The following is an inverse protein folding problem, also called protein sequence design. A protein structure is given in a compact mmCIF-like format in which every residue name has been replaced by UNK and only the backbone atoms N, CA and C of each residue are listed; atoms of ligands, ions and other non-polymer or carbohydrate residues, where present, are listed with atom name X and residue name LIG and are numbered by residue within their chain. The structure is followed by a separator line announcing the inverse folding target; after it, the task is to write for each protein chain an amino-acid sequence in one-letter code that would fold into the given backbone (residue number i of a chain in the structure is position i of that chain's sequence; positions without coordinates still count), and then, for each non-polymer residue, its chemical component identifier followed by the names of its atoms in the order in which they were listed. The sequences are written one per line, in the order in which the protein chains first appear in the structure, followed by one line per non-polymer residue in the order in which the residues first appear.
data_IF_706493533203
#
_entry.id   IF_706493533203
#
_cell.length_a   1.000
_cell.length_b   1.000
_cell.length_c   1.000
_cell.angle_alpha   90.00
_cell.angle_beta   90.00
_cell.angle_gamma   90.00
#
_symmetry.space_group_name_H-M   'P 1'
#
loop_
_entity.id
_entity.type
_entity.pdbx_description
1 polymer ?
#
# COMPACT_ATOMS: atom_id res chain seq x y z
N UNK A 1 75.22 -40.53 0.71
CA UNK A 1 74.78 -39.03 1.23
C UNK A 1 75.35 -38.21 0.01
N UNK A 2 74.23 -37.64 -0.84
CA UNK A 2 74.05 -36.25 -1.80
C UNK A 2 75.00 -36.43 -2.58
N UNK A 3 74.46 -36.35 -4.33
CA UNK A 3 74.24 -36.22 -5.69
C UNK A 3 73.47 -36.20 -6.03
N UNK A 4 72.94 -35.75 -7.29
CA UNK A 4 73.35 -34.27 -7.97
C UNK A 4 72.09 -33.91 -9.26
N UNK A 5 72.37 -32.97 -9.27
CA UNK A 5 72.19 -31.68 -10.65
C UNK A 5 70.49 -31.92 -11.03
N UNK A 6 69.67 -30.76 -12.18
CA UNK A 6 68.77 -30.57 -12.56
C UNK A 6 69.08 -30.92 -13.98
N UNK A 7 67.80 -31.21 -14.36
CA UNK A 7 67.38 -31.08 -15.95
C UNK A 7 66.12 -30.54 -16.21
N UNK A 8 65.85 -29.45 -16.90
CA UNK A 8 65.14 -29.17 -18.17
C UNK A 8 63.39 -29.70 -17.86
N UNK A 9 62.69 -29.00 -18.10
CA UNK A 9 61.88 -28.96 -19.70
C UNK A 9 61.31 -29.62 -20.30
N UNK A 10 60.17 -29.99 -20.56
CA UNK A 10 59.03 -30.32 -21.78
C UNK A 10 58.14 -30.01 -21.46
N UNK A 11 57.18 -29.27 -22.54
CA UNK A 11 55.70 -28.44 -23.09
C UNK A 11 54.69 -29.82 -22.65
N UNK A 12 54.01 -29.49 -22.96
CA UNK A 12 52.63 -30.05 -23.15
C UNK A 12 51.26 -29.02 -23.39
N UNK A 13 51.09 -28.53 -24.33
CA UNK A 13 49.99 -27.63 -24.88
C UNK A 13 48.76 -28.11 -24.51
N UNK A 14 47.84 -27.57 -23.95
CA UNK A 14 46.56 -27.37 -24.51
C UNK A 14 46.26 -25.94 -24.50
N UNK A 15 45.68 -25.09 -25.51
CA UNK A 15 44.79 -23.78 -25.57
C UNK A 15 44.18 -23.74 -24.83
N UNK A 16 43.13 -23.04 -24.47
CA UNK A 16 41.88 -22.42 -24.03
C UNK A 16 41.34 -21.16 -24.85
N UNK A 17 41.22 -21.09 -25.64
CA UNK A 17 40.53 -19.90 -26.06
C UNK A 17 39.19 -19.30 -25.28
N UNK A 18 39.24 -18.14 -24.96
CA UNK A 18 38.06 -17.97 -24.34
C UNK A 18 37.87 -16.90 -25.51
N UNK A 19 36.64 -16.84 -25.86
CA UNK A 19 36.04 -15.56 -26.46
C UNK A 19 35.79 -14.02 -26.00
N UNK A 20 36.82 -13.20 -26.18
CA UNK A 20 36.28 -11.55 -26.20
C UNK A 20 34.68 -11.43 -26.68
N UNK A 21 33.95 -11.74 -26.00
CA UNK A 21 33.02 -10.67 -26.33
C UNK A 21 33.15 -9.27 -25.67
N UNK A 22 32.97 -8.43 -26.57
CA UNK A 22 33.22 -6.83 -26.70
C UNK A 22 31.75 -6.59 -25.91
N UNK A 23 31.91 -5.03 -25.62
CA UNK A 23 30.63 -4.28 -25.24
C UNK A 23 29.90 -3.52 -26.66
N UNK A 24 28.66 -4.10 -26.51
CA UNK A 24 27.57 -3.43 -27.58
C UNK A 24 26.93 -2.50 -26.73
N UNK A 25 27.51 -0.82 -27.40
CA UNK A 25 26.29 -0.02 -27.03
C UNK A 25 25.22 0.06 -27.68
N UNK A 26 23.86 -0.57 -27.84
CA UNK A 26 22.51 -0.64 -28.32
C UNK A 26 22.41 1.36 -28.22
N UNK A 27 22.47 1.74 -28.96
CA UNK A 27 21.70 3.54 -29.54
C UNK A 27 20.41 3.05 -30.00
N UNK A 28 19.72 3.56 -28.75
CA UNK A 28 18.26 3.41 -28.94
C UNK A 28 17.66 4.94 -29.72
N UNK A 29 17.54 4.25 -31.15
CA UNK A 29 17.01 5.38 -31.74
C UNK A 29 15.48 5.40 -31.50
N UNK A 30 14.73 6.29 -30.25
CA UNK A 30 13.70 6.26 -30.70
C UNK A 30 12.62 7.81 -31.70
N UNK A 31 12.43 7.02 -32.78
CA UNK A 31 12.06 7.48 -33.53
C UNK A 31 10.18 8.39 -32.93
N UNK A 32 10.38 9.17 -32.29
CA UNK A 32 9.38 10.31 -31.60
C UNK A 32 8.65 10.52 -33.03
N UNK A 33 8.42 10.74 -34.36
CA UNK A 33 7.67 11.13 -35.09
C UNK A 33 5.98 10.05 -35.25
N UNK A 34 6.65 8.44 -35.49
CA UNK A 34 5.50 7.76 -35.56
C UNK A 34 4.90 7.39 -33.99
N UNK A 35 5.30 8.24 -32.91
CA UNK A 35 4.27 7.83 -31.75
C UNK A 35 3.10 8.90 -31.74
N UNK A 36 3.42 10.08 -32.28
CA UNK A 36 2.70 11.33 -32.21
C UNK A 36 1.71 11.10 -32.91
N UNK A 37 1.72 10.40 -34.00
CA UNK A 37 0.41 10.63 -35.01
C UNK A 37 -0.24 9.26 -35.35
N UNK A 38 -0.41 8.95 -34.28
CA UNK A 38 -1.05 7.52 -34.35
C UNK A 38 -1.58 8.57 -32.40
N UNK A 39 -1.56 8.80 -31.85
CA UNK A 39 -2.60 9.67 -30.51
C UNK A 39 -3.08 10.81 -30.91
N UNK A 40 -3.05 11.27 -32.40
CA UNK A 40 -3.96 12.23 -33.07
C UNK A 40 -4.63 11.96 -33.59
N UNK A 41 -4.75 11.05 -34.62
CA UNK A 41 -5.50 10.62 -35.60
C UNK A 41 -6.92 9.74 -34.65
N UNK A 42 -6.42 9.33 -33.34
CA UNK A 42 -7.58 8.77 -32.33
C UNK A 42 -8.95 9.82 -31.91
N UNK A 43 -8.05 11.23 -31.85
CA UNK A 43 -9.01 12.55 -31.31
C UNK A 43 -9.41 12.88 -31.91
N UNK A 44 -9.88 12.71 -33.48
CA UNK A 44 -10.07 13.26 -34.23
C UNK A 44 -11.74 13.12 -34.68
N UNK A 45 -11.61 11.40 -34.76
CA UNK A 45 -12.64 10.85 -35.23
C UNK A 45 -14.02 10.36 -34.24
N UNK A 46 -14.83 11.41 -34.00
CA UNK A 46 -16.28 11.28 -33.28
C UNK A 46 -16.99 10.77 -34.40
N UNK A 47 -17.19 9.20 -34.16
CA UNK A 47 -18.44 8.98 -35.05
C UNK A 47 -18.94 8.31 -33.91
N UNK A 48 -20.48 8.17 -34.24
CA UNK A 48 -21.73 7.55 -33.43
C UNK A 48 -21.90 6.12 -34.88
N UNK A 49 -22.59 5.29 -34.59
CA UNK A 49 -23.81 4.74 -34.50
C UNK A 49 -24.56 4.42 -33.29
N UNK A 50 -25.85 4.59 -33.51
CA UNK A 50 -26.97 4.26 -32.42
C UNK A 50 -27.18 2.49 -33.09
N UNK A 51 -27.53 1.90 -32.36
CA UNK A 51 -27.89 0.20 -32.00
C UNK A 51 -27.52 -0.20 -31.17
N UNK A 52 -28.39 -0.21 -29.53
CA UNK A 52 -27.91 -1.20 -28.70
C UNK A 52 -27.50 -0.53 -27.16
N UNK A 53 -27.89 -0.09 -26.17
CA UNK A 53 -27.06 0.35 -25.13
C UNK A 53 -26.25 -0.74 -24.26
N UNK A 54 -25.06 -0.36 -24.37
CA UNK A 54 -24.32 -1.41 -23.58
C UNK A 54 -24.05 -0.96 -22.10
N UNK A 55 -24.48 -2.19 -21.51
CA UNK A 55 -24.86 -2.49 -20.29
C UNK A 55 -23.40 -1.59 -19.24
N UNK A 56 -24.24 -0.23 -18.83
CA UNK A 56 -22.97 0.44 -17.96
C UNK A 56 -22.83 -0.68 -16.91
N UNK A 57 -21.45 -1.35 -16.72
CA UNK A 57 -21.24 -2.57 -15.79
C UNK A 57 -21.53 -1.99 -14.33
N UNK A 58 -21.73 -3.15 -13.11
CA UNK A 58 -22.17 -2.41 -12.15
C UNK A 58 -20.55 -1.56 -11.62
N UNK A 59 -20.68 -1.31 -10.70
CA UNK A 59 -19.84 -1.13 -9.64
C UNK A 59 -18.59 -2.36 -9.54
N UNK A 60 -17.47 -2.00 -9.39
CA UNK A 60 -16.47 -2.90 -9.72
C UNK A 60 -16.74 -4.02 -8.96
N UNK A 61 -16.68 -5.53 -9.13
CA UNK A 61 -17.44 -6.44 -7.81
C UNK A 61 -15.48 -6.44 -6.99
N UNK A 62 -16.84 -6.80 -6.34
CA UNK A 62 -15.47 -6.92 -4.88
C UNK A 62 -16.12 -6.29 -3.32
N UNK A 63 -15.15 -6.45 -2.52
CA UNK A 63 -15.42 -6.44 -1.09
C UNK A 63 -14.86 -4.76 -0.87
N UNK A 64 -15.87 -3.96 0.11
CA UNK A 64 -14.96 -2.72 0.03
C UNK A 64 -15.72 -2.17 1.94
N UNK A 65 -14.25 -1.45 2.27
CA UNK A 65 -14.38 -1.06 3.74
C UNK A 65 -14.82 0.36 3.65
N UNK A 66 -16.03 0.58 4.56
CA UNK A 66 -15.80 1.57 5.09
C UNK A 66 -15.51 1.81 6.45
N UNK A 67 -14.76 0.98 7.26
CA UNK A 67 -14.49 1.12 8.93
C UNK A 67 -14.23 2.57 9.42
N UNK A 68 -14.68 2.81 10.49
CA UNK A 68 -14.03 3.92 11.40
C UNK A 68 -13.76 3.80 12.96
N UNK A 69 -13.55 4.91 13.28
CA UNK A 69 -13.47 4.64 15.25
C UNK A 69 -14.38 3.53 15.90
N UNK A 70 -15.55 3.62 15.22
CA UNK A 70 -17.06 3.60 16.17
C UNK A 70 -17.79 2.26 15.28
N UNK A 71 -17.58 1.91 14.15
CA UNK A 71 -17.98 1.16 13.44
C UNK A 71 -17.28 0.06 12.61
N UNK A 72 -17.10 -0.93 12.77
CA UNK A 72 -16.63 -2.13 11.65
C UNK A 72 -17.88 -1.85 10.18
N UNK A 73 -17.51 -1.47 9.03
CA UNK A 73 -18.50 -1.68 7.88
C UNK A 73 -18.14 -2.14 6.59
N UNK A 74 -18.79 -3.46 5.86
CA UNK A 74 -18.33 -3.79 4.77
C UNK A 74 -19.47 -3.99 3.83
N UNK A 75 -18.91 -3.45 2.74
CA UNK A 75 -20.12 -3.58 1.75
C UNK A 75 -19.63 -4.46 0.30
N UNK A 76 -19.93 -5.78 0.18
CA UNK A 76 -19.53 -6.30 -0.90
C UNK A 76 -20.43 -6.99 -2.29
N UNK A 77 -19.75 -6.09 -3.22
CA UNK A 77 -20.77 -6.15 -4.78
C UNK A 77 -20.31 -7.08 -5.70
N UNK A 78 -21.31 -8.28 -5.98
CA UNK A 78 -20.84 -9.27 -6.87
C UNK A 78 -21.22 -8.17 -8.58
N UNK A 79 -20.90 -9.33 -9.55
CA UNK A 79 -20.29 -9.50 -10.94
C UNK A 79 -21.95 -8.65 -11.48
N UNK A 80 -23.11 -9.64 -10.83
CA UNK A 80 -24.62 -9.49 -10.97
C UNK A 80 -25.36 -8.07 -10.61
N UNK A 81 -24.29 -7.29 -9.75
CA UNK A 81 -25.39 -6.52 -8.95
C UNK A 81 -25.75 -6.49 -7.80
N UNK A 82 -25.65 -7.92 -7.43
CA UNK A 82 -25.83 -8.44 -6.02
C UNK A 82 -24.84 -7.49 -4.86
N UNK A 83 -25.73 -7.27 -3.72
CA UNK A 83 -25.06 -6.84 -2.41
C UNK A 83 -25.44 -7.50 -1.14
N UNK A 84 -24.42 -6.98 -0.63
CA UNK A 84 -24.58 -7.58 1.22
C UNK A 84 -23.54 -6.52 1.86
N UNK A 85 -24.12 -5.55 2.56
CA UNK A 85 -23.77 -4.97 3.58
C UNK A 85 -23.85 -5.37 4.84
N UNK A 86 -22.47 -4.79 5.75
CA UNK A 86 -22.77 -5.46 7.16
C UNK A 86 -21.68 -4.13 7.95
N UNK A 87 -22.72 -4.01 9.19
CA UNK A 87 -22.27 -2.81 9.82
C UNK A 87 -21.84 -3.35 11.36
N UNK A 88 -21.29 -3.08 12.41
CA UNK A 88 -20.93 -3.79 13.76
C UNK A 88 -20.07 -2.02 15.02
N UNK A 89 -20.54 -2.17 15.84
CA UNK A 89 -20.26 -1.48 16.17
C UNK A 89 -18.76 -1.68 17.25
N UNK A 90 -18.14 -0.73 17.21
CA UNK A 90 -17.06 -1.71 17.56
C UNK A 90 -16.97 -1.22 19.21
N UNK A 91 -16.01 -1.79 20.13
CA UNK A 91 -15.92 -1.67 21.88
C UNK A 91 -16.68 -3.00 22.37
N UNK A 92 -16.51 -2.82 23.96
CA UNK A 92 -16.87 -4.08 25.16
C UNK A 92 -18.63 -3.27 25.47
N UNK A 93 -19.04 -2.15 25.06
CA UNK A 93 -20.60 -1.91 25.50
C UNK A 93 -21.61 -2.41 25.10
N UNK A 94 -22.25 -3.80 26.15
CA UNK A 94 -23.63 -4.05 25.67
C UNK A 94 -24.45 -3.43 25.94
N UNK A 95 -25.78 -3.06 24.86
CA UNK A 95 -25.74 -3.75 23.83
C UNK A 95 -24.83 -3.41 22.36
N UNK A 96 -24.57 -3.59 21.42
CA UNK A 96 -24.08 -3.18 20.22
C UNK A 96 -24.74 -2.95 19.70
N UNK A 97 -24.57 -2.59 18.82
CA UNK A 97 -25.49 -1.56 17.58
C UNK A 97 -25.18 -2.14 16.37
N UNK A 98 -25.87 -3.36 15.74
CA UNK A 98 -25.19 -3.69 14.45
C UNK A 98 -26.38 -3.83 13.56
N UNK A 99 -25.98 -3.69 11.90
CA UNK A 99 -27.25 -3.88 11.12
C UNK A 99 -26.47 -4.68 10.03
N UNK A 100 -27.40 -5.09 9.32
CA UNK A 100 -27.18 -5.84 8.19
C UNK A 100 -28.28 -5.66 6.88
N UNK A 101 -27.94 -5.46 5.28
CA UNK A 101 -28.98 -5.45 4.69
C UNK A 101 -28.44 -6.02 3.17
N UNK A 102 -28.87 -7.05 2.51
CA UNK A 102 -28.93 -7.06 1.19
C UNK A 102 -30.04 -6.61 0.23
N UNK A 103 -29.30 -7.16 -1.20
CA UNK A 103 -30.22 -6.65 -2.54
C UNK A 103 -29.74 -6.85 -3.75
N UNK A 104 -30.08 -6.27 -4.56
CA UNK A 104 -29.73 -6.13 -5.92
C UNK A 104 -29.96 -4.28 -6.35
N UNK A 105 -28.76 -3.85 -6.98
CA UNK A 105 -28.18 -2.92 -7.78
C UNK A 105 -29.06 -3.01 -9.04
N UNK A 106 -29.31 -1.53 -8.94
CA UNK A 106 -30.09 -0.98 -10.30
C UNK A 106 -29.73 0.25 -10.86
N UNK A 107 -29.47 0.77 -11.99
CA UNK A 107 -28.98 1.79 -12.66
C UNK A 107 -29.48 2.07 -13.85
N UNK A 108 -29.68 3.77 -14.17
CA UNK A 108 -30.47 3.77 -15.30
C UNK A 108 -29.16 4.79 -16.29
N UNK A 109 -28.25 5.18 -15.68
CA UNK A 109 -27.17 5.69 -16.16
C UNK A 109 -25.86 5.43 -16.13
N UNK A 110 -25.57 4.40 -15.47
CA UNK A 110 -24.08 4.05 -15.07
C UNK A 110 -23.33 4.98 -14.80
N UNK A 111 -24.21 5.65 -13.70
CA UNK A 111 -23.50 6.39 -13.18
C UNK A 111 -23.16 6.42 -11.71
N UNK A 112 -24.67 6.25 -11.43
CA UNK A 112 -25.67 5.69 -9.97
C UNK A 112 -25.94 4.16 -9.53
N UNK A 113 -26.16 3.95 -8.61
CA UNK A 113 -26.75 2.63 -8.34
C UNK A 113 -27.63 2.99 -7.32
N UNK A 114 -28.64 2.39 -7.22
CA UNK A 114 -30.08 2.50 -6.52
C UNK A 114 -30.48 0.90 -6.35
N UNK A 115 -30.77 0.80 -4.94
CA UNK A 115 -31.55 -0.49 -4.32
C UNK A 115 -32.48 0.14 -3.64
N UNK A 116 -33.81 -0.04 -3.87
CA UNK A 116 -34.79 0.33 -3.10
C UNK A 116 -36.12 -1.05 -2.19
N UNK A 117 -36.43 -1.14 -1.56
CA UNK A 117 -36.91 -1.93 -1.00
C UNK A 117 -37.60 -1.84 0.45
N UNK A 118 -38.68 -1.51 0.34
CA UNK A 118 -40.02 -0.75 1.21
C UNK A 118 -40.02 0.72 0.99
N UNK A 119 -39.75 0.84 2.65
CA UNK A 119 -38.96 2.23 2.85
C UNK A 119 -37.47 2.43 2.81
N UNK A 120 -36.67 1.35 2.30
CA UNK A 120 -35.34 1.74 2.69
C UNK A 120 -34.78 1.71 1.51
N UNK A 121 -33.97 3.12 1.13
CA UNK A 121 -33.38 3.27 0.01
C UNK A 121 -31.78 3.22 0.05
N UNK A 122 -30.85 2.50 -0.98
CA UNK A 122 -29.55 2.65 -0.49
C UNK A 122 -28.82 3.53 -2.55
N UNK A 123 -27.87 4.22 -1.90
CA UNK A 123 -27.50 4.80 -3.14
C UNK A 123 -26.09 5.00 -2.95
N UNK A 124 -25.39 4.33 -4.21
CA UNK A 124 -24.56 3.95 -4.44
C UNK A 124 -23.80 4.80 -5.40
N UNK A 125 -21.95 5.08 -5.41
CA UNK A 125 -21.90 6.29 -6.56
C UNK A 125 -20.29 5.85 -6.51
N UNK A 126 -19.87 5.59 -7.53
CA UNK A 126 -18.67 5.01 -7.68
C UNK A 126 -17.85 5.86 -7.82
N UNK A 127 -16.34 5.90 -7.03
CA UNK A 127 -15.40 6.62 -7.21
C UNK A 127 -14.03 5.78 -7.13
N UNK A 128 -13.18 6.42 -7.49
CA UNK A 128 -11.41 5.90 -8.16
C UNK A 128 -11.27 5.43 -6.89
N UNK A 129 -11.37 4.13 -7.00
CA UNK A 129 -11.21 2.61 -5.98
C UNK A 129 -12.26 2.93 -4.76
N UNK A 130 -13.50 3.63 -4.59
CA UNK A 130 -14.06 3.65 -3.83
C UNK A 130 -15.36 3.54 -4.43
N UNK A 131 -16.69 2.87 -3.09
CA UNK A 131 -18.25 3.53 -3.66
C UNK A 131 -18.68 4.75 -2.48
N UNK A 132 -19.02 5.89 -2.50
CA UNK A 132 -20.24 6.39 -1.78
C UNK A 132 -21.52 6.12 -1.28
N UNK A 133 -21.57 5.67 -0.62
CA UNK A 133 -22.75 5.18 0.18
C UNK A 133 -23.28 6.03 0.86
N UNK A 134 -24.91 5.69 0.33
CA UNK A 134 -26.46 7.03 1.68
C UNK A 134 -27.17 6.18 1.22
N UNK A 135 -27.72 6.20 2.60
CA UNK A 135 -29.15 5.57 3.02
C UNK A 135 -30.01 6.22 3.32
N UNK A 136 -31.36 5.91 3.02
CA UNK A 136 -32.55 6.89 3.44
C UNK A 136 -33.22 5.76 4.19
N UNK A 137 -34.28 5.75 5.05
CA UNK A 137 -34.88 5.23 6.06
C UNK A 137 -34.76 4.32 5.93
N UNK A 138 -33.30 3.65 5.95
CA UNK A 138 -33.37 1.79 6.12
C UNK A 138 -33.56 1.52 7.39
N UNK A 139 -34.04 2.24 8.31
CA UNK A 139 -34.06 1.85 9.84
C UNK A 139 -35.08 0.54 10.29
N UNK A 140 -34.93 -0.53 10.81
CA UNK A 140 -35.62 -1.40 11.16
C UNK A 140 -34.65 -2.46 10.53
N UNK A 141 -35.07 -2.76 8.70
CA UNK A 141 -34.76 -3.81 8.04
C UNK A 141 -33.10 -4.45 8.06
N UNK A 142 -32.85 -2.91 8.05
CA UNK A 142 -31.16 -2.84 8.11
C UNK A 142 -30.37 -2.91 9.42
N UNK A 143 -31.25 -2.64 10.43
CA UNK A 143 -30.83 -2.55 11.48
C UNK A 143 -30.83 -1.07 11.97
N UNK A 144 -30.37 -0.38 13.27
CA UNK A 144 -30.37 1.14 13.69
C UNK A 144 -29.02 1.72 13.39
N UNK A 145 -28.26 1.41 12.46
CA UNK A 145 -26.89 1.92 12.56
C UNK A 145 -26.66 3.31 11.05
N UNK A 146 -25.05 3.61 11.79
CA UNK A 146 -24.96 4.65 9.84
C UNK A 146 -24.46 3.68 9.37
N UNK A 147 -25.03 3.42 8.08
CA UNK A 147 -24.76 2.93 6.61
C UNK A 147 -23.66 4.10 5.76
N UNK A 148 -24.01 5.31 6.17
CA UNK A 148 -23.79 5.83 5.14
C UNK A 148 -22.24 6.36 5.40
N UNK A 149 -21.47 6.72 4.00
CA UNK A 149 -20.15 6.15 4.31
C UNK A 149 -19.18 6.49 2.91
N UNK A 150 -17.78 6.67 2.71
CA UNK A 150 -16.92 6.23 1.73
C UNK A 150 -16.35 4.58 1.89
N UNK A 151 -16.77 3.73 1.21
CA UNK A 151 -16.46 2.69 1.38
C UNK A 151 -15.16 2.37 0.36
N UNK A 152 -13.60 1.67 0.74
CA UNK A 152 -12.35 1.58 -0.25
C UNK A 152 -12.69 0.06 -0.39
N UNK A 153 -12.13 0.65 -2.07
CA UNK A 153 -12.30 -1.34 -2.81
C UNK A 153 -10.81 -1.87 -2.39
N UNK A 154 -11.08 -3.08 -1.61
CA UNK A 154 -9.81 -3.39 -0.53
C UNK A 154 -10.27 -3.52 0.17
N UNK A 155 -11.26 -4.39 0.62
CA UNK A 155 -10.98 -5.72 1.89
C UNK A 155 -11.12 -6.83 1.37
N UNK A 156 -9.88 -7.55 0.44
CA UNK A 156 -9.68 -8.61 1.59
C UNK A 156 -9.85 -8.98 2.62
N UNK A 157 -10.76 -9.73 3.46
CA UNK A 157 -10.16 -9.95 4.56
C UNK A 157 -8.41 -10.44 4.01
N UNK A 158 -7.79 -9.20 4.70
CA UNK A 158 -6.44 -10.36 4.52
C UNK A 158 -6.93 -10.95 5.71
N UNK A 159 -6.94 -12.65 4.84
CA UNK A 159 -6.02 -13.64 5.31
C UNK A 159 -4.36 -12.71 5.33
N UNK A 160 -4.23 -12.14 6.72
CA UNK A 160 -3.38 -11.70 6.86
C UNK A 160 -2.11 -12.13 6.13
N UNK A 161 -1.66 -11.38 5.13
CA UNK A 161 -0.68 -12.13 4.25
C UNK A 161 0.66 -12.44 4.74
N UNK A 162 0.57 -13.47 5.29
CA UNK A 162 1.13 -14.40 6.34
C UNK A 162 1.77 -13.62 6.92
N UNK A 163 1.75 -12.37 7.72
CA UNK A 163 1.92 -11.05 8.27
C UNK A 163 3.47 -11.45 8.36
N UNK A 164 4.56 -10.56 7.34
CA UNK A 164 5.68 -10.84 7.37
C UNK A 164 6.20 -10.32 8.95
N UNK A 165 6.76 -11.58 9.65
CA UNK A 165 7.20 -11.25 11.12
C UNK A 165 8.40 -10.39 11.29
N UNK A 166 9.25 -10.48 10.06
CA UNK A 166 10.34 -9.50 10.04
C UNK A 166 10.30 -8.39 9.14
N UNK A 167 8.97 -7.88 8.65
CA UNK A 167 8.69 -7.06 8.11
C UNK A 167 8.01 -5.94 9.11
N UNK A 168 7.40 -6.94 10.24
CA UNK A 168 6.17 -5.94 10.89
C UNK A 168 7.50 -5.70 12.22
N UNK A 169 8.66 -6.71 12.51
CA UNK A 169 9.32 -6.26 13.39
C UNK A 169 10.18 -5.18 12.73
N UNK A 170 10.80 -4.55 11.98
CA UNK A 170 11.33 -3.79 11.40
C UNK A 170 10.34 -2.31 11.27
N UNK A 171 8.65 -2.73 10.83
CA UNK A 171 7.68 -1.85 10.86
C UNK A 171 7.46 -1.13 12.32
N UNK A 172 8.16 -2.07 13.07
CA UNK A 172 8.33 -1.62 14.62
C UNK A 172 9.64 -1.35 15.36
N UNK A 173 10.10 -0.70 14.15
CA UNK A 173 11.75 -0.07 14.63
C UNK A 173 12.92 -0.99 14.96
N UNK A 174 12.28 -2.30 15.44
CA UNK A 174 12.75 -3.25 15.78
C UNK A 174 13.89 -3.90 14.97
N UNK A 175 15.37 -4.04 15.25
CA UNK A 175 16.05 -4.33 14.65
C UNK A 175 16.32 -4.19 13.32
N UNK A 176 16.18 -2.81 12.86
CA UNK A 176 15.75 -2.16 11.66
C UNK A 176 17.50 -2.08 10.50
N UNK A 177 17.24 -2.58 9.61
CA UNK A 177 18.29 -3.37 8.75
C UNK A 177 17.93 -3.12 7.29
N UNK A 178 19.19 -1.87 6.91
CA UNK A 178 19.44 -1.19 5.32
C UNK A 178 20.03 -1.65 4.65
N UNK A 179 20.64 -2.97 5.43
CA UNK A 179 21.77 -3.63 4.37
C UNK A 179 20.83 -5.00 3.12
N UNK A 180 20.95 -5.99 2.67
CA UNK A 180 20.38 -6.91 2.13
C UNK A 180 19.51 -7.47 2.53
N UNK A 181 19.00 -8.28 2.28
CA UNK A 181 17.54 -8.75 2.62
C UNK A 181 17.00 -7.86 3.43
N UNK A 182 17.05 -6.33 4.13
CA UNK A 182 16.52 -5.63 5.29
C UNK A 182 15.02 -4.91 4.97
N UNK A 183 15.15 -4.09 5.23
CA UNK A 183 13.28 -3.86 4.96
C UNK A 183 13.44 -2.98 3.69
N UNK A 184 14.11 -2.54 2.48
CA UNK A 184 13.96 -2.11 1.42
C UNK A 184 13.58 -3.54 0.06
N UNK A 185 13.77 -4.99 0.98
CA UNK A 185 13.95 -6.22 0.04
C UNK A 185 12.21 -6.46 0.59
N UNK A 186 12.10 -5.99 1.67
CA UNK A 186 11.29 -6.62 2.69
C UNK A 186 9.37 -5.83 2.16
N UNK A 187 9.90 -4.77 2.24
CA UNK A 187 8.71 -3.52 1.43
C UNK A 187 8.77 -3.97 0.40
N UNK A 188 9.36 -4.04 -0.64
CA UNK A 188 9.53 -4.47 -2.03
C UNK A 188 8.62 -5.74 -2.19
N UNK A 189 9.05 -7.00 -1.32
CA UNK A 189 7.36 -8.01 -1.26
C UNK A 189 6.41 -7.92 -0.77
N UNK A 190 6.41 -6.78 0.16
CA UNK A 190 4.97 -6.75 0.80
C UNK A 190 4.30 -5.22 -0.11
N UNK A 191 4.82 -5.00 -1.04
CA UNK A 191 4.17 -4.12 -2.09
C UNK A 191 4.01 -4.11 -2.98
N UNK A 192 4.74 -5.11 -4.02
CA UNK A 192 5.18 -6.06 -4.84
C UNK A 192 5.73 -5.18 -5.99
N UNK A 193 6.85 -4.17 -5.42
CA UNK A 193 7.44 -3.63 -5.99
C UNK A 193 9.16 -3.96 -5.78
N UNK A 194 9.99 -3.47 -7.31
CA UNK A 194 11.06 -3.83 -7.28
C UNK A 194 11.86 -3.35 -5.81
N UNK A 195 12.86 -3.68 -5.50
CA UNK A 195 13.72 -3.23 -4.18
C UNK A 195 14.51 -1.95 -4.75
N UNK A 196 14.71 -1.72 -5.86
CA UNK A 196 15.44 0.19 -5.95
C UNK A 196 14.38 0.65 -6.32
N UNK A 197 12.90 0.20 -6.46
CA UNK A 197 11.83 2.35 -6.29
C UNK A 197 11.34 2.20 -4.95
N UNK A 198 11.94 1.02 -3.86
CA UNK A 198 11.05 1.41 -2.82
C UNK A 198 11.80 2.31 -2.00
N UNK A 199 12.92 3.22 -2.30
CA UNK A 199 13.49 4.14 -1.50
C UNK A 199 13.13 5.56 -2.05
N UNK A 200 13.12 6.40 -1.27
CA UNK A 200 12.90 7.56 -1.20
C UNK A 200 10.73 8.02 -1.68
N UNK A 201 10.83 6.73 -1.98
CA UNK A 201 9.34 6.58 -2.85
C UNK A 201 8.29 6.34 -1.17
N UNK A 202 6.99 7.38 -1.06
CA UNK A 202 5.84 6.77 -0.42
C UNK A 202 5.60 5.40 -1.07
N UNK A 203 5.71 4.67 -0.17
CA UNK A 203 4.45 3.20 0.18
C UNK A 203 3.17 3.20 0.69
N UNK A 204 2.51 2.74 0.10
CA UNK A 204 1.11 2.00 1.08
C UNK A 204 1.46 0.82 1.35
N UNK A 205 1.35 0.09 2.84
CA UNK A 205 1.15 -0.82 2.90
C UNK A 205 -0.39 -1.52 2.82
N UNK A 206 -0.04 -2.51 2.48
CA UNK A 206 -1.29 -3.70 2.83
C UNK A 206 -1.44 -3.84 4.43
N UNK A 207 -2.89 -3.51 4.68
CA UNK A 207 -3.19 -4.02 5.66
C UNK A 207 -3.08 -5.06 6.61
N UNK A 208 -2.88 -5.09 8.02
CA UNK A 208 -2.51 -5.69 8.90
C UNK A 208 -1.03 -5.38 9.51
N UNK A 209 -0.53 -4.15 9.10
CA UNK A 209 0.56 -3.56 9.87
C UNK A 209 0.19 -2.30 11.13
N UNK A 210 1.00 -2.76 12.26
CA UNK A 210 1.00 -1.77 13.01
C UNK A 210 1.84 -1.65 13.49
N UNK A 211 2.64 0.04 14.34
CA UNK A 211 3.53 0.28 15.04
C UNK A 211 3.22 0.69 16.28
N UNK A 212 3.20 0.03 17.62
CA UNK A 212 2.61 -0.02 18.85
C UNK A 212 1.37 -0.20 18.69
N UNK A 213 0.43 -0.59 17.77
CA UNK A 213 -0.73 -0.57 17.76
C UNK A 213 -1.44 0.19 16.84
N UNK A 214 -0.98 1.09 16.66
CA UNK A 214 -1.69 2.19 15.35
C UNK A 214 -1.39 1.64 14.17
N UNK A 215 -2.45 1.75 12.85
CA UNK A 215 -2.68 1.45 12.25
C UNK A 215 -1.51 2.03 10.97
N UNK A 216 -0.84 1.41 10.55
CA UNK A 216 0.27 1.83 9.29
C UNK A 216 -0.23 2.20 8.11
N UNK A 217 -0.03 3.82 7.57
CA UNK A 217 -0.80 3.85 6.57
C UNK A 217 0.03 4.14 4.99
N UNK A 218 0.90 4.37 5.57
CA UNK A 218 2.44 4.37 4.25
C UNK A 218 3.76 4.39 5.35
N UNK A 219 4.79 4.20 4.53
CA UNK A 219 6.27 4.50 5.23
C UNK A 219 7.06 4.94 3.60
N UNK A 220 8.03 5.78 3.79
CA UNK A 220 8.57 6.02 3.26
C UNK A 220 10.20 5.81 3.73
N UNK A 221 11.00 5.01 2.98
CA UNK A 221 12.30 5.11 3.06
C UNK A 221 13.60 6.10 3.22
N UNK A 222 14.15 6.41 3.33
CA UNK A 222 15.17 7.50 2.50
C UNK A 222 16.67 7.24 2.87
N UNK A 223 17.44 7.72 1.65
CA UNK A 223 19.04 7.49 1.92
C UNK A 223 19.69 8.66 2.77
N UNK A 224 18.97 9.42 3.18
CA UNK A 224 19.23 10.97 3.48
C UNK A 224 19.75 10.78 5.15
N UNK A 225 20.55 11.39 5.53
CA UNK A 225 21.24 11.23 7.10
C UNK A 225 21.67 9.78 7.38
N UNK A 226 22.15 8.66 6.08
CA UNK A 226 22.66 7.41 6.54
C UNK A 226 21.43 6.64 6.38
N UNK A 227 20.26 7.18 6.09
CA UNK A 227 19.39 5.81 6.13
C UNK A 227 18.26 6.03 7.43
N UNK A 228 16.90 6.30 6.84
CA UNK A 228 15.92 6.30 8.10
C UNK A 228 14.47 5.81 7.13
N UNK A 229 13.72 4.85 8.24
CA UNK A 229 12.32 4.97 7.71
C UNK A 229 11.64 5.70 8.33
N UNK A 230 10.77 6.44 7.88
CA UNK A 230 9.20 7.21 8.35
C UNK A 230 8.28 6.39 8.22
N UNK A 231 7.43 6.33 9.17
CA UNK A 231 6.02 5.85 9.37
C UNK A 231 4.94 6.58 9.14
N UNK A 232 3.58 6.75 8.20
CA UNK A 232 2.74 7.14 8.66
C UNK A 232 1.61 6.67 9.07
N UNK A 233 1.46 7.08 10.37
CA UNK A 233 0.10 6.34 11.31
C UNK A 233 -0.78 6.83 11.61
N UNK A 234 -2.24 5.90 12.04
CA UNK A 234 -2.98 6.68 12.22
C UNK A 234 -3.03 7.18 13.74
N UNK A 235 -3.13 8.29 13.67
CA UNK A 235 -2.86 8.61 15.38
C UNK A 235 -2.45 10.22 15.46
N UNK A 236 -2.45 11.23 16.48
CA UNK A 236 -2.46 12.18 17.04
C UNK A 236 -0.55 11.82 17.27
N UNK A 237 0.04 13.22 17.64
CA UNK A 237 1.38 13.43 18.21
C UNK A 237 1.29 12.77 19.51
N UNK A 238 0.38 12.81 20.50
CA UNK A 238 -0.25 11.93 21.73
C UNK A 238 -0.22 10.13 21.75
N UNK A 239 -0.87 10.09 20.92
CA UNK A 239 -1.35 8.77 20.31
C UNK A 239 0.10 8.02 20.02
N UNK A 240 1.12 8.44 18.87
CA UNK A 240 2.29 7.96 18.24
C UNK A 240 3.28 8.19 19.22
N UNK A 241 3.46 9.04 20.40
CA UNK A 241 4.23 9.41 21.52
C UNK A 241 4.07 8.06 22.47
N UNK A 242 2.71 7.45 22.55
CA UNK A 242 2.11 6.18 23.31
C UNK A 242 2.46 5.04 22.99
N UNK A 243 2.38 4.80 21.48
CA UNK A 243 2.99 3.87 20.51
C UNK A 243 4.52 3.58 20.60
N UNK A 244 5.16 4.99 20.70
CA UNK A 244 6.41 4.64 20.67
C UNK A 244 6.84 4.38 21.91
N UNK A 245 6.41 4.55 22.95
CA UNK A 245 7.10 4.09 24.38
C UNK A 245 6.57 2.52 24.41
N UNK A 246 5.38 1.90 23.82
CA UNK A 246 4.90 0.79 24.01
C UNK A 246 5.23 0.07 22.85
N UNK A 247 5.98 0.39 21.52
CA UNK A 247 7.12 -0.28 21.03
C UNK A 247 8.81 -0.67 20.87
N UNK A 248 9.19 0.09 22.61
CA UNK A 248 10.30 0.29 22.60
C UNK A 248 10.88 -1.30 23.22
N UNK A 249 11.79 -2.21 22.74
CA UNK A 249 12.25 -2.97 23.39
C UNK A 249 13.67 -2.79 24.00
N UNK A 250 13.84 -3.19 25.43
CA UNK A 250 15.64 -3.40 25.67
C UNK A 250 16.60 -4.05 25.25
N UNK A 251 17.32 -2.93 24.65
CA UNK A 251 18.56 -3.86 23.59
C UNK A 251 18.62 -3.82 22.23
N UNK A 252 17.72 -3.06 21.60
CA UNK A 252 17.13 -2.65 20.21
C UNK A 252 18.50 -1.86 19.94
N UNK A 253 19.24 -2.18 18.55
CA UNK A 253 19.94 -1.40 18.05
C UNK A 253 19.46 0.33 16.90
N UNK A 254 17.95 -0.05 17.61
CA UNK A 254 17.23 0.84 16.50
C UNK A 254 16.43 2.29 17.16
N UNK A 255 16.10 3.40 16.85
CA UNK A 255 15.34 4.27 17.56
C UNK A 255 14.11 4.81 16.96
N UNK A 256 13.18 4.89 17.79
CA UNK A 256 11.85 5.76 17.21
C UNK A 256 11.77 6.74 17.68
N UNK A 257 11.72 7.81 17.02
CA UNK A 257 11.22 9.17 17.55
C UNK A 257 10.32 9.64 16.85
N UNK A 258 9.42 10.75 17.58
CA UNK A 258 8.16 11.30 17.13
C UNK A 258 8.98 12.76 16.44
N UNK A 259 8.71 12.66 15.32
CA UNK A 259 8.94 14.03 14.47
C UNK A 259 7.18 14.69 14.00
N UNK A 260 7.72 15.99 13.00
CA UNK A 260 6.47 16.60 12.39
C UNK A 260 7.40 17.32 10.95
N UNK A 261 6.39 16.88 10.23
CA UNK A 261 6.82 17.56 8.50
C UNK A 261 7.31 18.56 8.90
N UNK A 262 9.08 18.98 7.96
CA UNK A 262 8.98 20.43 7.95
C UNK A 262 9.30 21.63 9.30
N UNK A 263 9.67 20.56 10.37
CA UNK A 263 9.93 21.48 11.70
C UNK A 263 11.41 20.92 12.21
N UNK A 264 12.09 21.94 12.40
CA UNK A 264 13.17 21.35 13.27
C UNK A 264 13.56 19.56 13.68
N UNK A 265 14.62 19.23 12.42
CA UNK A 265 14.71 17.71 12.63
C UNK A 265 13.55 16.39 12.23
N UNK A 266 12.95 17.51 11.22
CA UNK A 266 11.72 16.59 10.61
C UNK A 266 12.08 17.03 9.07
N UNK A 267 12.38 15.65 8.84
CA UNK A 267 11.67 15.73 6.97
C UNK A 267 10.94 16.24 6.27
N UNK A 268 11.16 16.70 5.33
CA UNK A 268 10.34 17.43 4.49
C UNK A 268 10.06 16.22 3.33
N UNK A 269 8.22 16.12 3.33
CA UNK A 269 7.59 14.97 2.49
C UNK A 269 6.70 15.71 1.14
N UNK A 270 6.98 15.59 -0.08
CA UNK A 270 6.37 16.37 -1.06
C UNK A 270 4.94 16.13 -1.36
N UNK A 271 3.91 16.90 -1.03
CA UNK A 271 2.41 16.02 -1.18
C UNK A 271 1.64 16.10 0.38
N UNK A 272 2.75 16.04 1.54
CA UNK A 272 2.49 15.99 3.06
C UNK A 272 2.08 17.23 3.69
N UNK A 273 1.29 17.52 4.83
CA UNK A 273 1.01 18.53 5.36
C UNK A 273 2.25 18.70 6.42
N UNK A 274 2.69 20.17 6.52
CA UNK A 274 3.59 21.11 7.32
C UNK A 274 2.95 20.72 8.88
N UNK A 275 3.40 20.27 9.88
CA UNK A 275 3.59 19.70 10.94
C UNK A 275 2.60 18.42 11.36
N UNK A 276 1.91 17.60 9.87
CA UNK A 276 1.83 16.24 9.93
C UNK A 276 2.52 15.32 10.95
N UNK A 277 2.13 14.65 11.97
CA UNK A 277 3.24 13.94 12.76
C UNK A 277 3.46 12.56 11.91
N UNK A 278 4.71 11.91 12.47
CA UNK A 278 5.26 10.62 12.20
C UNK A 278 6.03 9.66 12.83
N UNK A 279 6.10 8.86 12.74
CA UNK A 279 7.50 7.82 13.51
C UNK A 279 8.77 7.97 12.52
N UNK A 280 9.70 8.50 13.31
CA UNK A 280 11.11 8.48 12.34
C UNK A 280 11.37 7.33 12.93
N UNK A 281 12.20 6.34 12.23
CA UNK A 281 12.72 5.26 12.63
C UNK A 281 14.34 4.77 12.25
N UNK A 282 15.34 4.56 12.64
CA UNK A 282 16.94 5.05 12.79
C UNK A 282 17.68 4.00 13.26
N UNK A 283 18.79 3.42 12.72
CA UNK A 283 19.39 3.00 13.29
C UNK A 283 20.29 3.71 14.32
N UNK A 284 20.77 3.17 15.85
CA UNK A 284 21.74 3.55 16.61
C UNK A 284 22.76 4.13 16.53
N UNK A 285 23.59 3.55 15.28
CA UNK A 285 24.71 3.61 14.73
C UNK A 285 24.77 4.98 14.18
N UNK A 286 23.82 4.91 12.95
CA UNK A 286 23.65 6.11 11.96
C UNK A 286 23.63 7.70 13.19
N UNK A 287 22.51 7.11 14.11
CA UNK A 287 22.09 8.29 15.25
C UNK A 287 23.68 8.98 16.14
N UNK A 288 24.71 8.03 16.07
CA UNK A 288 26.23 8.11 17.04
C UNK A 288 27.19 8.20 15.95
N UNK A 289 26.96 8.52 14.65
CA UNK A 289 27.52 8.82 13.05
C UNK A 289 28.54 7.78 12.78
N UNK A 290 28.24 6.26 13.67
CA UNK A 290 29.60 5.52 13.11
C UNK A 290 28.98 4.92 12.03
N UNK A 291 29.22 4.80 10.96
CA UNK A 291 29.38 4.90 9.67
C UNK A 291 30.47 3.16 9.12
#
# INVERSE_FOLDING_TARGET
MKTSIPIRLALLLSAITLPCQSLRAETFNLNLGAVIKDGIHKALQGDRPDAGNPAAGYPAPGKYDGSDASFERTIVVQADGRFELEVLQKGNTLPRHAGSGAGKLSSTDGKQWTYREDRCSLTVVPQTSALQLKTERCAGAFGDVPFDGLYRAGAKQAQAAARDKRLAAQLNCQRLNFGENGIASLLGKATRLPENTVWDQELPLPDGYAFGGLPIRSVKLSETDGGFLALFVDGDAAAIQAAIRKARVKGDYSVAMLRKIGEAGGYAFPGKRPGQPYVHCQSKQTLNGEY
#
